data_IF_073367197384
#
_entry.id   IF_073367197384
#
_cell.length_a   1.000
_cell.length_b   1.000
_cell.length_c   1.000
_cell.angle_alpha   90.00
_cell.angle_beta   90.00
_cell.angle_gamma   90.00
#
_symmetry.space_group_name_H-M   'P 1'
#
loop_
_entity.id
_entity.type
_entity.pdbx_description
1 polymer ?
#
# COMPACT_ATOMS: atom_id res chain seq x y z
N UNK A 1 2.92 -10.83 9.87
CA UNK A 1 3.16 -10.68 8.05
C UNK A 1 2.79 -9.70 7.27
N UNK A 2 3.48 -8.68 7.05
CA UNK A 2 3.27 -7.85 6.37
C UNK A 2 2.73 -8.33 4.67
N UNK A 3 1.47 -7.51 4.60
CA UNK A 3 0.18 -7.51 3.39
C UNK A 3 0.61 -6.51 2.28
N UNK A 4 0.36 -7.01 0.90
CA UNK A 4 0.31 -6.07 -0.22
C UNK A 4 -1.14 -5.96 -0.16
N UNK A 5 -1.41 -4.55 -1.19
CA UNK A 5 -2.79 -4.00 -1.54
C UNK A 5 -4.00 -5.19 -1.53
N UNK A 6 -3.63 -6.29 -2.54
CA UNK A 6 -3.83 -7.17 -2.92
C UNK A 6 -4.88 -8.33 -1.73
N UNK A 7 -3.88 -8.51 -0.20
CA UNK A 7 -4.11 -9.37 0.78
C UNK A 7 -5.15 -8.27 1.48
N UNK A 8 -4.70 -6.76 1.51
CA UNK A 8 -5.84 -5.95 2.55
C UNK A 8 -6.68 -6.14 2.09
N UNK A 9 -7.03 -5.73 0.44
CA UNK A 9 -8.39 -5.89 -0.36
C UNK A 9 -8.83 -7.03 0.37
N UNK A 10 -8.34 -8.00 0.37
CA UNK A 10 -9.26 -9.60 0.95
C UNK A 10 -10.14 -9.22 2.29
N UNK A 11 -9.06 -8.61 3.01
CA UNK A 11 -9.92 -8.00 4.30
C UNK A 11 -10.57 -7.20 4.62
N UNK A 12 -11.04 -6.14 3.59
CA UNK A 12 -11.54 -4.36 3.56
C UNK A 12 -12.82 -5.57 2.51
N UNK A 13 -12.79 -6.75 1.98
CA UNK A 13 -13.85 -6.92 0.72
C UNK A 13 -13.85 -6.03 -0.60
N UNK A 14 -12.70 -5.84 -0.64
CA UNK A 14 -12.50 -4.19 -2.12
C UNK A 14 -11.09 -4.89 -2.74
N UNK A 15 -11.23 -4.13 -3.96
CA UNK A 15 -10.02 -4.17 -5.01
C UNK A 15 -8.82 -4.05 -4.28
N UNK A 16 -7.62 -4.32 -4.74
CA UNK A 16 -6.14 -3.72 -4.80
C UNK A 16 -6.28 -2.42 -5.01
N UNK A 17 -6.99 -2.12 -6.19
CA UNK A 17 -6.99 -0.77 -6.72
C UNK A 17 -7.64 0.50 -5.57
N UNK A 18 -9.06 0.15 -5.22
CA UNK A 18 -9.23 0.86 -4.24
C UNK A 18 -9.21 0.71 -2.77
N UNK A 19 -8.08 -0.13 -2.02
CA UNK A 19 -6.78 -0.24 -0.64
C UNK A 19 -6.08 1.00 -1.43
N UNK A 20 -5.22 1.34 -2.59
CA UNK A 20 -4.19 1.67 -2.82
C UNK A 20 -4.80 3.62 -2.97
N UNK A 21 -5.78 3.48 -3.42
CA UNK A 21 -6.70 4.62 -3.39
C UNK A 21 -7.28 5.31 -1.76
N UNK A 22 -7.32 4.41 -1.02
CA UNK A 22 -7.67 4.17 -0.03
C UNK A 22 -6.48 5.08 0.82
N UNK A 23 -5.09 4.09 0.50
CA UNK A 23 -4.00 4.72 1.16
C UNK A 23 -3.46 6.05 0.66
N UNK A 24 -3.68 6.15 -0.32
CA UNK A 24 -3.29 7.39 -0.72
C UNK A 24 -3.88 8.74 -0.36
N UNK A 25 -5.09 8.62 -0.48
CA UNK A 25 -5.82 9.43 0.07
C UNK A 25 -5.62 9.90 1.92
N UNK A 26 -5.28 8.85 2.05
CA UNK A 26 -5.11 8.89 3.71
C UNK A 26 -3.57 9.29 4.07
N UNK A 27 -3.20 9.56 2.76
CA UNK A 27 -1.69 10.43 2.69
C UNK A 27 -0.37 9.10 3.23
N UNK A 28 -0.77 8.02 3.63
CA UNK A 28 0.69 6.48 3.20
C UNK A 28 1.39 6.80 2.07
N UNK A 29 0.63 6.16 1.05
CA UNK A 29 1.11 6.49 -0.56
C UNK A 29 0.76 7.46 -1.53
N UNK A 30 1.75 7.64 -2.64
CA UNK A 30 1.58 8.45 -3.63
C UNK A 30 1.81 7.53 -5.03
N UNK A 31 1.26 8.19 -6.01
CA UNK A 31 1.84 7.73 -7.21
C UNK A 31 3.02 8.76 -7.96
N UNK A 32 4.36 8.45 -8.15
CA UNK A 32 5.51 9.40 -8.05
C UNK A 32 5.22 9.23 -10.10
N UNK A 33 6.04 10.20 -10.23
CA UNK A 33 6.57 10.41 -11.99
C UNK A 33 6.33 9.18 -12.97
N UNK A 34 6.97 8.23 -11.99
CA UNK A 34 6.88 6.62 -12.87
C UNK A 34 5.82 5.56 -12.54
N UNK A 35 4.51 6.59 -12.47
CA UNK A 35 3.59 5.42 -12.14
C UNK A 35 3.39 4.40 -11.24
N UNK A 36 4.64 4.50 -10.61
CA UNK A 36 4.79 3.42 -9.38
C UNK A 36 4.48 4.01 -8.01
N UNK A 37 3.48 3.06 -7.03
CA UNK A 37 3.45 3.75 -5.60
C UNK A 37 4.54 3.70 -4.58
N UNK A 38 4.40 4.87 -4.04
CA UNK A 38 5.84 4.72 -3.16
C UNK A 38 5.18 5.46 -1.78
N UNK A 39 5.96 4.94 -0.88
CA UNK A 39 5.88 5.06 0.88
C UNK A 39 6.09 7.37 1.05
N UNK A 40 4.99 7.72 1.67
CA UNK A 40 5.34 9.08 2.21
C UNK A 40 6.36 8.63 3.64
N UNK A 41 6.41 9.70 4.25
CA UNK A 41 7.19 9.60 5.18
C UNK A 41 6.25 8.75 6.52
N UNK A 42 4.88 9.11 6.40
CA UNK A 42 3.81 8.51 7.63
C UNK A 42 3.36 7.18 6.97
N UNK A 43 3.52 6.79 5.75
CA UNK A 43 3.18 5.33 5.42
C UNK A 43 4.37 4.70 5.80
N UNK A 44 5.92 4.89 6.23
CA UNK A 44 7.11 4.29 6.34
C UNK A 44 7.21 3.94 7.97
N UNK A 45 5.86 4.44 8.68
CA UNK A 45 5.60 4.32 9.85
C UNK A 45 5.02 2.43 9.74
N UNK A 46 3.94 2.49 8.85
CA UNK A 46 2.93 1.38 8.69
C UNK A 46 3.55 0.28 7.23
N UNK A 47 4.55 0.49 6.83
CA UNK A 47 5.08 -0.20 5.51
C UNK A 47 6.61 -0.04 4.78
N UNK A 48 6.90 -1.05 3.74
CA UNK A 48 7.96 -1.53 3.57
C UNK A 48 8.04 -1.36 2.11
N UNK A 49 8.94 -1.04 1.57
CA UNK A 49 9.36 -0.76 0.05
C UNK A 49 10.33 -1.68 -0.29
N UNK A 50 9.70 -3.32 -0.46
CA UNK A 50 10.75 -4.31 -1.32
C UNK A 50 10.83 -4.68 -2.50
N UNK A 51 11.86 -4.99 -3.26
CA UNK A 51 12.11 -5.12 -4.30
C UNK A 51 11.28 -6.53 -4.92
N UNK A 52 11.04 -6.24 -5.57
CA UNK A 52 9.33 -7.05 -6.22
C UNK A 52 9.44 -7.33 -8.42
N UNK A 53 10.13 -8.85 -8.40
CA UNK A 53 9.97 -9.17 -9.67
C UNK A 53 8.93 -9.66 -10.05
N UNK A 54 8.15 -9.44 -11.64
CA UNK A 54 6.61 -10.29 -11.89
C UNK A 54 7.17 -10.19 -13.51
N UNK A 55 7.46 -11.16 -14.26
CA UNK A 55 7.54 -11.36 -15.93
C UNK A 55 8.57 -10.68 -16.05
N UNK A 56 9.84 -10.66 -16.01
CA UNK A 56 10.63 -9.86 -15.58
C UNK A 56 10.87 -8.08 -15.42
N UNK A 57 9.87 -8.21 -15.04
CA UNK A 57 9.81 -6.75 -14.75
C UNK A 57 10.37 -6.74 -13.18
N UNK A 58 11.17 -5.80 -12.95
CA UNK A 58 11.54 -5.42 -12.05
C UNK A 58 11.49 -4.19 -11.65
N UNK A 59 10.37 -3.73 -10.00
CA UNK A 59 10.26 -2.57 -9.41
C UNK A 59 10.46 -2.75 -7.81
N UNK A 60 9.13 -2.24 -7.26
CA UNK A 60 9.50 -2.07 -5.74
C UNK A 60 7.63 -2.33 -5.92
N UNK A 61 7.43 -3.48 -4.56
CA UNK A 61 6.10 -3.81 -3.92
C UNK A 61 5.97 -2.82 -2.44
N UNK A 62 5.05 -2.00 -2.30
CA UNK A 62 4.83 -1.95 -1.08
C UNK A 62 4.07 -3.26 -0.37
N UNK A 63 4.69 -2.93 1.17
CA UNK A 63 3.89 -3.81 1.97
C UNK A 63 3.56 -3.53 3.43
N UNK A 64 2.45 -3.52 3.76
CA UNK A 64 1.61 -2.80 4.87
C UNK A 64 2.11 -3.90 6.23
N UNK A 65 1.98 -3.66 7.39
CA UNK A 65 1.53 -4.12 8.79
C UNK A 65 0.26 -4.01 8.54
N UNK A 66 -0.38 -5.10 8.81
CA UNK A 66 -2.17 -5.65 8.90
C UNK A 66 -2.63 -4.01 9.91
N UNK A 67 -1.93 -4.08 10.67
CA UNK A 67 -2.60 -3.01 11.94
C UNK A 67 -3.21 -1.12 10.82
N UNK A 68 -2.45 -1.09 9.58
CA UNK A 68 -2.55 -0.11 9.07
C UNK A 68 -3.87 0.21 8.51
N UNK A 69 -4.65 -0.95 8.71
CA UNK A 69 -6.16 -0.82 8.61
C UNK A 69 -6.58 -0.39 9.85
N UNK A 70 -6.32 -0.32 11.07
CA UNK A 70 -6.88 0.49 12.35
C UNK A 70 -6.66 2.04 11.89
N UNK A 71 -5.64 2.25 11.01
CA UNK A 71 -4.91 3.88 11.02
C UNK A 71 -6.36 4.29 10.02
N UNK A 72 -6.96 3.60 9.15
CA UNK A 72 -7.24 3.74 8.55
C UNK A 72 -9.35 4.61 8.49
N UNK A 73 -9.38 3.63 9.42
CA UNK A 73 -10.95 3.80 9.77
C UNK A 73 -11.31 4.67 10.61
N UNK A 74 -10.41 5.32 11.22
CA UNK A 74 -10.43 6.80 12.16
C UNK A 74 -10.76 7.77 11.16
N UNK A 75 -9.92 7.82 10.08
CA UNK A 75 -10.07 8.61 8.97
C UNK A 75 -11.28 8.99 7.91
N UNK A 76 -11.74 8.05 8.36
CA UNK A 76 -13.69 7.84 7.27
C UNK A 76 -14.72 8.36 8.07
#
# INVERSE_FOLDING_TARGET
CLLNATQLGKRLHCSAKAVNQLLASSGLQFRNERDAWELTEAGRVWGEAIPYSRNGHSSYQILWNPTVLDSLKVAA
#
